data_IF_679493047383
#
_entry.id   IF_679493047383
#
_cell.length_a   1.000
_cell.length_b   1.000
_cell.length_c   1.000
_cell.angle_alpha   90.00
_cell.angle_beta   90.00
_cell.angle_gamma   90.00
#
_symmetry.space_group_name_H-M   'P 1'
#
loop_
_entity.id
_entity.type
_entity.pdbx_description
1 polymer ?
#
# COMPACT_ATOMS: atom_id res chain seq x y z
N UNK A 1 2.99 14.39 5.35
CA UNK A 1 3.61 13.51 6.43
C UNK A 1 4.78 12.24 5.57
N UNK A 2 5.54 11.67 6.19
CA UNK A 2 6.52 10.71 5.52
C UNK A 2 5.26 9.53 5.59
N UNK A 3 5.06 8.99 4.41
CA UNK A 3 4.55 7.72 4.53
C UNK A 3 5.50 6.96 4.88
N UNK A 4 5.44 5.78 5.64
CA UNK A 4 6.64 4.36 6.35
C UNK A 4 6.04 3.45 5.72
N UNK A 5 6.74 3.01 5.06
CA UNK A 5 6.27 1.80 4.05
C UNK A 5 6.64 0.46 4.96
N UNK A 6 5.66 -0.73 4.68
CA UNK A 6 6.05 -1.95 5.62
C UNK A 6 7.59 -2.29 5.26
N UNK A 7 7.85 -3.39 6.41
CA UNK A 7 8.58 -3.85 6.11
C UNK A 7 9.19 -4.74 5.58
N UNK A 8 10.15 -5.26 4.78
CA UNK A 8 10.00 -6.94 3.65
C UNK A 8 10.46 -7.36 4.54
N UNK A 9 11.40 -6.91 5.33
CA UNK A 9 12.36 -8.28 6.45
C UNK A 9 13.65 -8.12 5.54
N UNK A 10 14.16 -7.45 5.05
CA UNK A 10 15.50 -6.99 4.33
C UNK A 10 15.81 -5.69 4.46
N UNK A 11 16.47 -5.47 5.33
CA UNK A 11 16.68 -3.72 5.36
C UNK A 11 17.74 -3.06 4.29
N UNK A 12 18.12 -3.88 3.62
CA UNK A 12 18.84 -3.32 1.87
C UNK A 12 17.48 -2.35 1.39
N UNK A 13 16.21 -3.19 1.15
CA UNK A 13 15.28 -3.05 0.51
C UNK A 13 14.34 -2.29 1.16
N UNK A 14 14.56 -2.53 2.85
CA UNK A 14 13.53 -1.25 3.52
C UNK A 14 14.36 0.03 3.10
N UNK A 15 15.50 0.50 3.22
CA UNK A 15 16.42 0.97 3.16
C UNK A 15 15.88 2.12 1.93
N UNK A 16 15.81 1.48 0.78
CA UNK A 16 15.35 1.94 -0.63
C UNK A 16 14.18 2.39 -0.70
N UNK A 17 13.43 1.96 -0.10
CA UNK A 17 11.61 2.55 0.06
C UNK A 17 11.86 3.83 0.84
N UNK A 18 12.18 3.44 2.12
CA UNK A 18 12.50 4.70 2.40
C UNK A 18 13.04 6.07 1.21
N UNK A 19 14.66 5.52 0.59
CA UNK A 19 14.85 6.99 -0.32
C UNK A 19 14.18 7.10 -1.13
N UNK A 20 13.22 6.68 -1.90
CA UNK A 20 12.18 6.55 -2.77
C UNK A 20 11.41 7.54 -2.59
N UNK A 21 10.54 7.41 -1.10
CA UNK A 21 9.79 7.81 -0.55
C UNK A 21 10.39 9.27 0.02
N UNK A 22 11.87 9.51 0.38
CA UNK A 22 12.22 10.66 0.24
C UNK A 22 12.51 11.60 -1.25
N UNK A 23 12.70 10.77 -2.30
CA UNK A 23 12.96 11.53 -3.24
C UNK A 23 11.67 12.32 -4.06
N UNK A 24 10.54 11.23 -3.65
CA UNK A 24 9.20 11.85 -3.98
C UNK A 24 8.79 12.77 -3.25
N UNK A 25 8.74 12.55 -1.90
CA UNK A 25 8.63 13.90 -1.40
C UNK A 25 9.08 14.89 -1.98
N UNK A 26 10.50 14.95 -1.99
CA UNK A 26 11.62 16.38 -2.16
C UNK A 26 10.86 16.79 -3.28
N UNK A 27 10.86 16.13 -4.44
CA UNK A 27 9.72 16.20 -5.39
C UNK A 27 8.83 17.23 -5.75
N UNK A 28 7.77 16.69 -4.94
CA UNK A 28 6.11 17.04 -4.25
C UNK A 28 6.80 18.72 -3.88
N UNK A 29 7.61 18.34 -2.83
CA UNK A 29 7.88 20.03 -1.93
C UNK A 29 8.40 21.10 -3.09
N UNK A 30 9.71 20.20 -3.82
CA UNK A 30 10.19 21.59 -5.24
C UNK A 30 9.44 22.17 -6.25
N UNK A 31 8.08 20.87 -6.39
CA UNK A 31 7.25 21.58 -7.41
C UNK A 31 6.02 22.63 -6.32
N UNK A 32 5.72 22.23 -5.59
CA UNK A 32 4.58 22.88 -5.23
C UNK A 32 4.77 24.05 -4.46
N UNK A 33 6.00 24.34 -3.36
CA UNK A 33 6.42 25.13 -3.21
C UNK A 33 7.33 26.21 -4.15
N UNK A 34 8.03 26.04 -4.78
CA UNK A 34 9.25 26.65 -5.46
C UNK A 34 9.15 26.40 -6.48
N UNK A 35 8.13 25.86 -7.10
CA UNK A 35 7.82 25.98 -8.63
C UNK A 35 9.13 26.06 -9.58
N UNK A 36 10.36 25.30 -9.28
CA UNK A 36 11.78 25.46 -10.10
C UNK A 36 11.14 24.49 -10.78
N UNK A 37 11.34 24.18 -12.07
CA UNK A 37 11.22 23.33 -13.26
C UNK A 37 12.75 22.17 -13.29
N UNK A 38 14.01 23.71 -12.98
CA UNK A 38 15.10 22.79 -13.00
C UNK A 38 15.70 21.81 -12.09
N UNK A 39 15.46 22.12 -10.91
CA UNK A 39 15.33 21.82 -9.55
C UNK A 39 14.20 20.16 -9.28
N UNK A 40 13.03 20.48 -10.04
CA UNK A 40 12.26 18.71 -10.41
C UNK A 40 13.08 17.94 -11.31
N UNK A 41 13.61 18.88 -12.52
CA UNK A 41 14.31 17.47 -13.53
C UNK A 41 15.42 16.83 -12.83
N UNK A 42 16.20 17.76 -11.88
CA UNK A 42 17.41 16.97 -11.59
C UNK A 42 17.03 15.93 -10.17
N UNK A 43 15.44 16.14 -9.53
CA UNK A 43 15.10 15.26 -8.44
C UNK A 43 14.32 13.96 -9.17
N UNK A 44 13.77 14.17 -10.63
CA UNK A 44 13.42 13.05 -11.47
C UNK A 44 14.37 12.66 -11.76
N UNK A 45 15.45 12.85 -12.12
CA UNK A 45 16.19 12.04 -12.26
C UNK A 45 17.01 11.24 -11.61
N UNK A 46 17.28 11.83 -10.18
CA UNK A 46 17.28 10.99 -9.15
C UNK A 46 16.39 10.12 -8.72
N UNK A 47 15.31 9.93 -8.86
CA UNK A 47 14.58 9.32 -8.53
C UNK A 47 14.31 8.03 -9.16
N UNK A 48 14.66 8.31 -10.36
CA UNK A 48 14.32 7.37 -11.47
C UNK A 48 15.81 6.31 -11.74
N UNK A 49 16.92 7.01 -11.43
CA UNK A 49 18.17 6.27 -10.83
C UNK A 49 17.74 5.48 -9.87
N UNK A 50 17.22 5.70 -8.73
CA UNK A 50 17.11 5.17 -7.23
C UNK A 50 16.11 3.96 -7.52
N UNK A 51 15.00 4.35 -8.13
CA UNK A 51 14.59 3.42 -8.76
C UNK A 51 14.38 2.28 -9.52
N UNK A 52 15.25 2.46 -10.53
CA UNK A 52 15.82 1.26 -11.39
C UNK A 52 17.30 0.27 -10.43
N UNK A 53 17.80 0.67 -9.59
CA UNK A 53 19.24 0.37 -8.76
C UNK A 53 18.29 -0.19 -7.14
N UNK A 54 16.90 0.38 -6.95
CA UNK A 54 16.24 -0.52 -5.92
C UNK A 54 15.73 -1.51 -7.04
N UNK A 55 15.33 -1.86 -7.85
CA UNK A 55 14.46 -2.91 -8.69
C UNK A 55 15.72 -4.16 -9.11
N UNK A 56 16.62 -3.77 -9.74
CA UNK A 56 17.73 -4.47 -9.63
C UNK A 56 18.31 -5.02 -8.32
N UNK A 57 18.50 -4.42 -7.17
CA UNK A 57 18.89 -4.93 -5.43
C UNK A 57 17.82 -5.78 -5.36
N UNK A 58 16.79 -5.59 -5.16
CA UNK A 58 15.42 -6.49 -4.78
C UNK A 58 15.56 -7.36 -6.01
N UNK A 59 15.45 -7.60 -6.80
CA UNK A 59 15.53 -8.56 -7.61
C UNK A 59 16.97 -9.66 -6.98
N UNK A 60 17.95 -9.07 -7.16
CA UNK A 60 19.20 -10.17 -6.35
C UNK A 60 18.87 -10.26 -5.59
N UNK A 61 18.31 -10.09 -4.37
CA UNK A 61 17.81 -10.55 -2.95
C UNK A 61 16.35 -11.62 -3.07
N UNK A 62 15.46 -11.61 -3.68
CA UNK A 62 14.28 -12.14 -3.58
C UNK A 62 14.67 -13.43 -4.60
N UNK A 63 15.56 -12.99 -5.86
CA UNK A 63 16.16 -14.56 -5.92
C UNK A 63 16.86 -15.20 -5.91
N UNK A 64 17.77 -14.74 -4.58
CA UNK A 64 18.75 -15.53 -4.04
C UNK A 64 18.10 -16.33 -2.77
N UNK A 65 16.63 -15.42 -2.09
CA UNK A 65 16.10 -16.02 -1.20
C UNK A 65 15.18 -17.22 -2.52
N UNK A 66 14.84 -17.59 -3.18
CA UNK A 66 14.36 -18.45 -3.54
C UNK A 66 12.70 -18.07 -4.08
N UNK A 67 12.39 -17.00 -4.09
CA UNK A 67 11.06 -16.37 -4.62
C UNK A 67 10.70 -17.20 -6.00
N UNK A 68 9.92 -17.71 -6.54
CA UNK A 68 9.63 -18.56 -7.21
C UNK A 68 9.17 -17.62 -8.61
N UNK A 69 8.19 -16.58 -7.73
CA UNK A 69 6.87 -15.49 -8.74
C UNK A 69 8.42 -14.84 -9.03
N UNK A 70 9.06 -14.35 -9.49
CA UNK A 70 10.75 -13.14 -9.33
C UNK A 70 10.55 -12.73 -11.08
N UNK A 71 10.28 -13.55 -11.66
CA UNK A 71 10.02 -13.45 -13.38
C UNK A 71 8.94 -12.50 -13.70
N UNK A 72 7.78 -12.90 -13.13
CA UNK A 72 6.51 -11.76 -13.59
C UNK A 72 6.69 -10.54 -12.32
N UNK A 73 7.57 -10.62 -11.40
CA UNK A 73 7.77 -9.44 -10.60
C UNK A 73 8.64 -8.55 -11.40
N UNK A 74 9.89 -8.90 -11.67
CA UNK A 74 10.72 -8.25 -12.61
C UNK A 74 9.92 -7.79 -14.21
N UNK A 75 8.73 -8.49 -14.53
CA UNK A 75 8.59 -7.53 -15.89
C UNK A 75 7.40 -6.70 -15.68
N UNK A 76 6.77 -6.24 -14.15
CA UNK A 76 6.01 -5.33 -13.57
C UNK A 76 6.91 -4.39 -13.09
N UNK A 77 8.45 -4.32 -12.39
CA UNK A 77 9.21 -3.68 -12.67
C UNK A 77 9.51 -2.84 -13.83
N UNK A 78 9.65 -4.05 -15.03
CA UNK A 78 10.01 -3.04 -16.46
C UNK A 78 9.23 -2.46 -17.03
N UNK A 79 7.53 -2.58 -16.30
CA UNK A 79 6.50 -1.57 -17.09
C UNK A 79 6.18 -0.09 -16.47
N UNK A 80 6.63 -0.50 -14.58
CA UNK A 80 6.70 0.35 -13.87
C UNK A 80 7.79 1.66 -14.73
N UNK A 81 8.77 1.25 -14.56
CA UNK A 81 10.22 2.11 -14.96
C UNK A 81 9.63 3.03 -16.32
N UNK A 82 9.36 2.12 -17.62
CA UNK A 82 8.74 2.56 -18.84
C UNK A 82 7.78 3.76 -18.75
N UNK A 83 6.68 3.15 -17.94
CA UNK A 83 5.85 4.02 -17.34
C UNK A 83 6.38 5.73 -16.61
N UNK A 84 7.00 5.67 -15.77
CA UNK A 84 7.55 6.52 -14.82
C UNK A 84 8.59 7.84 -15.88
N UNK A 85 9.37 6.63 -16.81
CA UNK A 85 10.47 7.76 -18.19
C UNK A 85 9.62 7.94 -18.87
N UNK A 86 8.73 7.55 -19.43
CA UNK A 86 7.50 7.75 -20.33
C UNK A 86 7.12 9.04 -19.79
N UNK A 87 6.55 9.22 -18.56
CA UNK A 87 6.12 10.76 -18.12
C UNK A 87 6.79 11.52 -18.00
N UNK A 88 8.43 11.36 -17.46
CA UNK A 88 9.08 12.62 -17.50
C UNK A 88 9.86 12.82 -19.04
N UNK A 89 9.49 12.14 -19.70
CA UNK A 89 9.83 13.38 -20.75
C UNK A 89 8.26 14.32 -21.44
N UNK A 90 7.71 14.31 -20.60
CA UNK A 90 6.51 15.21 -20.70
C UNK A 90 6.99 16.46 -20.63
N UNK A 91 6.20 17.23 -21.29
CA UNK A 91 6.03 19.38 -21.30
C UNK A 91 4.96 19.77 -20.79
N UNK A 92 5.60 21.07 -20.16
CA UNK A 92 4.16 21.86 -19.28
C UNK A 92 4.32 21.78 -18.03
N UNK A 93 3.34 22.88 -17.40
CA UNK A 93 3.39 22.86 -16.12
C UNK A 93 2.45 21.42 -15.75
N UNK A 94 1.51 20.85 -16.33
CA UNK A 94 0.52 19.95 -16.03
C UNK A 94 1.12 18.27 -15.84
N UNK A 95 2.03 18.15 -16.87
CA UNK A 95 3.01 16.81 -16.44
C UNK A 95 3.70 16.77 -15.26
N UNK A 96 4.09 17.64 -14.22
CA UNK A 96 4.90 17.33 -13.15
C UNK A 96 4.10 16.94 -11.91
N UNK A 97 2.72 17.48 -12.16
CA UNK A 97 1.73 16.92 -11.10
C UNK A 97 1.17 15.31 -11.28
N UNK A 98 1.34 14.96 -12.44
CA UNK A 98 1.04 14.09 -13.24
C UNK A 98 2.17 12.82 -12.76
N UNK A 99 3.47 13.55 -13.06
CA UNK A 99 4.51 12.60 -12.49
C UNK A 99 4.57 12.35 -11.46
N UNK A 100 4.76 13.30 -10.27
CA UNK A 100 4.28 13.31 -8.85
C UNK A 100 3.50 12.56 -8.33
N UNK A 101 2.18 12.43 -8.77
CA UNK A 101 1.03 11.21 -8.31
C UNK A 101 1.34 10.37 -8.95
N UNK A 102 1.73 10.01 -10.62
CA UNK A 102 1.91 8.63 -10.87
C UNK A 102 3.34 7.84 -10.02
N UNK A 103 4.28 8.82 -9.61
CA UNK A 103 5.59 8.31 -8.63
C UNK A 103 5.13 8.06 -7.44
N UNK A 104 4.57 8.96 -6.73
CA UNK A 104 3.44 8.32 -5.04
C UNK A 104 2.78 6.82 -5.65
N UNK A 105 1.99 6.87 -6.42
CA UNK A 105 0.87 6.05 -6.46
C UNK A 105 1.68 5.04 -7.04
N UNK A 106 2.71 4.77 -8.00
CA UNK A 106 3.64 3.70 -8.32
C UNK A 106 4.39 2.72 -7.49
N UNK A 107 5.06 3.82 -6.64
CA UNK A 107 5.59 3.43 -5.28
C UNK A 107 5.06 2.50 -4.55
N UNK A 108 4.17 3.45 -4.30
CA UNK A 108 3.47 2.61 -3.08
C UNK A 108 2.33 1.44 -3.56
N UNK A 109 1.70 1.54 -4.43
CA UNK A 109 1.18 0.03 -5.25
C UNK A 109 2.21 -1.24 -5.07
N UNK A 110 3.63 -0.84 -5.76
CA UNK A 110 4.31 -1.66 -5.75
C UNK A 110 4.77 -1.96 -4.46
N UNK A 111 5.35 -1.40 -3.71
CA UNK A 111 5.48 -1.47 -2.19
C UNK A 111 4.70 -2.06 -0.94
N UNK A 112 3.41 -2.61 -1.93
CA UNK A 112 2.26 -2.63 -0.77
C UNK A 112 1.97 -3.73 -1.55
N UNK A 113 1.65 -3.78 -2.45
CA UNK A 113 1.05 -5.24 -3.61
C UNK A 113 1.70 -6.06 -3.89
N UNK A 114 2.99 -5.56 -4.48
CA UNK A 114 3.99 -6.71 -5.46
C UNK A 114 4.76 -7.07 -4.15
N UNK A 115 5.49 -6.35 -3.48
CA UNK A 115 6.45 -6.76 -2.13
C UNK A 115 5.98 -8.00 -1.38
N UNK A 116 4.45 -7.82 -1.47
CA UNK A 116 4.28 -8.95 -0.37
C UNK A 116 4.26 -10.22 -0.98
N UNK A 117 4.07 -10.81 -2.79
CA UNK A 117 4.30 -11.94 -2.78
C UNK A 117 5.28 -12.23 -2.41
N UNK A 118 6.53 -11.98 -1.90
CA UNK A 118 7.97 -12.74 -1.42
C UNK A 118 8.09 -12.15 0.12
N UNK A 119 7.58 -11.90 1.15
CA UNK A 119 7.45 -11.28 2.46
C UNK A 119 7.78 -13.02 2.88
N UNK A 120 7.32 -14.05 2.97
CA UNK A 120 7.42 -15.22 2.86
C UNK A 120 8.79 -15.90 2.72
N UNK A 121 9.46 -15.52 2.26
CA UNK A 121 10.66 -15.80 1.62
C UNK A 121 11.79 -15.19 1.99
N UNK A 122 11.55 -13.63 2.63
CA UNK A 122 12.41 -12.83 3.26
C UNK A 122 12.29 -12.46 4.90
N UNK A 123 10.95 -13.28 4.97
CA UNK A 123 10.54 -12.51 6.50
C UNK A 123 10.14 -14.35 7.10
N UNK A 124 10.43 -14.43 7.98
CA UNK A 124 9.51 -15.81 8.41
C UNK A 124 8.22 -15.59 9.17
N UNK A 125 7.76 -15.75 8.01
CA UNK A 125 5.80 -15.30 8.32
C UNK A 125 5.22 -16.38 9.12
N UNK A 126 4.48 -15.82 10.42
CA UNK A 126 4.35 -16.90 11.12
C UNK A 126 2.95 -17.75 10.29
N UNK A 127 2.69 -18.64 10.66
CA UNK A 127 1.79 -19.62 9.93
C UNK A 127 0.17 -19.60 10.35
N UNK A 128 -0.16 -18.68 11.32
CA UNK A 128 -1.36 -18.80 11.62
C UNK A 128 -1.62 -17.01 11.04
N UNK A 129 -2.94 -17.33 10.47
CA UNK A 129 -4.34 -16.59 9.43
C UNK A 129 -5.26 -16.20 10.44
N UNK A 130 -4.96 -15.32 10.77
CA UNK A 130 -6.48 -14.20 11.04
C UNK A 130 -7.64 -14.43 10.20
N UNK A 131 -7.35 -13.63 9.01
CA UNK A 131 -7.96 -14.26 7.58
C UNK A 131 -7.82 -15.10 6.37
N UNK A 132 -9.06 -16.04 6.41
CA UNK A 132 -8.43 -17.01 5.06
C UNK A 132 -9.44 -16.20 4.06
N UNK A 133 -8.18 -16.04 3.51
CA UNK A 133 -8.93 -15.71 1.45
C UNK A 133 -9.61 -16.88 0.68
N UNK A 134 -11.33 -16.53 0.55
CA UNK A 134 -11.82 -17.32 -0.35
C UNK A 134 -12.71 -16.77 -1.22
N UNK A 135 -12.87 -17.43 -2.46
CA UNK A 135 -13.82 -16.76 -3.14
C UNK A 135 -15.13 -15.91 -3.30
N UNK A 136 -15.44 -16.30 -1.92
CA UNK A 136 -16.80 -15.64 -0.96
C UNK A 136 -16.24 -13.90 -1.42
N UNK A 137 -15.26 -13.64 -1.06
CA UNK A 137 -14.57 -12.09 -0.82
C UNK A 137 -14.41 -11.73 -2.24
N UNK A 138 -14.82 -12.31 -3.02
CA UNK A 138 -14.25 -11.56 -4.74
C UNK A 138 -15.64 -10.90 -5.04
N UNK A 139 -15.29 -9.45 -5.29
CA UNK A 139 -16.05 -8.50 -5.47
C UNK A 139 -16.43 -8.31 -7.57
N UNK A 140 -15.39 -9.12 -7.98
CA UNK A 140 -14.86 -9.55 -9.29
C UNK A 140 -14.80 -8.56 -10.45
N UNK A 141 -14.21 -6.95 -9.23
CA UNK A 141 -12.81 -6.41 -10.21
C UNK A 141 -11.35 -6.92 -9.87
N UNK A 142 -10.82 -6.87 -11.04
CA UNK A 142 -8.98 -7.50 -10.78
C UNK A 142 -8.31 -6.60 -9.42
N UNK A 143 -8.32 -5.39 -9.82
CA UNK A 143 -7.79 -4.52 -8.72
C UNK A 143 -8.60 -4.36 -7.96
N UNK A 144 -9.59 -4.55 -7.56
CA UNK A 144 -10.40 -4.13 -5.89
C UNK A 144 -10.01 -5.58 -5.32
N UNK A 145 -9.80 -6.83 -6.42
CA UNK A 145 -9.74 -8.28 -5.92
C UNK A 145 -8.18 -8.30 -5.14
N UNK A 146 -7.41 -7.99 -5.85
CA UNK A 146 -5.90 -7.53 -5.55
C UNK A 146 -5.62 -6.91 -4.24
N UNK A 147 -6.56 -5.54 -4.26
CA UNK A 147 -5.80 -4.59 -3.23
C UNK A 147 -6.51 -5.44 -1.76
N UNK A 148 -7.93 -6.24 -1.89
CA UNK A 148 -8.34 -7.06 -0.61
C UNK A 148 -7.73 -7.49 -0.48
N UNK A 149 -6.81 -8.76 -1.37
CA UNK A 149 -6.11 -9.86 -0.68
C UNK A 149 -4.95 -9.56 -0.20
N UNK A 150 -4.70 -8.35 -0.28
CA UNK A 150 -2.97 -7.35 -0.36
C UNK A 150 -3.09 -6.80 1.47
N UNK A 151 -4.15 -6.46 1.38
CA UNK A 151 -5.14 -6.02 3.17
C UNK A 151 -4.93 -6.97 4.05
N UNK A 152 -5.83 -8.66 3.41
CA UNK A 152 -5.71 -9.56 4.04
C UNK A 152 -4.38 -10.13 4.66
N UNK A 153 -3.81 -10.06 3.39
CA UNK A 153 -2.01 -10.99 4.08
C UNK A 153 -1.16 -9.84 4.73
N UNK A 154 -1.73 -8.41 4.69
CA UNK A 154 -0.96 -7.63 5.72
C UNK A 154 -1.44 -7.72 7.04
N UNK A 155 -2.89 -8.10 7.41
CA UNK A 155 -3.49 -8.13 8.46
C UNK A 155 -2.87 -9.91 9.02
N UNK A 156 -2.59 -10.60 7.90
CA UNK A 156 -2.22 -12.30 8.45
C UNK A 156 -0.84 -11.91 9.11
N UNK A 157 -0.31 -11.09 8.51
CA UNK A 157 1.32 -11.10 9.09
C UNK A 157 1.64 -10.42 9.90
N UNK A 158 0.58 -9.09 10.44
CA UNK A 158 0.61 -8.60 11.51
C UNK A 158 0.33 -9.50 12.80
N UNK A 159 -0.86 -10.31 12.42
CA UNK A 159 -1.54 -11.23 13.93
C UNK A 159 -0.61 -12.24 13.94
N UNK A 160 0.04 -12.82 13.18
CA UNK A 160 1.30 -13.59 12.82
C UNK A 160 2.26 -13.10 13.92
N UNK A 161 2.78 -11.91 13.63
CA UNK A 161 3.56 -10.84 14.89
C UNK A 161 3.56 -11.05 16.49
N UNK A 162 2.24 -10.43 16.52
CA UNK A 162 1.73 -10.58 17.80
C UNK A 162 1.87 -11.83 18.19
N UNK A 163 1.42 -13.22 17.46
CA UNK A 163 1.56 -14.56 18.06
C UNK A 163 2.63 -14.59 18.55
N UNK A 164 3.62 -14.28 17.56
CA UNK A 164 4.58 -14.50 18.04
C UNK A 164 5.81 -13.82 19.03
N UNK A 165 4.89 -12.45 19.84
CA UNK A 165 5.97 -12.16 20.44
C UNK A 165 6.61 -10.42 20.50
N UNK A 166 6.46 -10.39 18.89
CA UNK A 166 6.71 -9.19 18.35
C UNK A 166 6.75 -7.92 19.27
N UNK A 167 7.73 -6.80 19.33
CA UNK A 167 8.02 -6.04 20.22
C UNK A 167 6.65 -4.99 19.75
N UNK A 168 5.92 -4.19 21.07
CA UNK A 168 5.05 -3.05 20.80
C UNK A 168 4.90 -2.34 19.75
N UNK A 169 6.07 -1.60 19.74
CA UNK A 169 6.43 -0.65 18.82
C UNK A 169 6.50 -1.04 17.63
N UNK A 170 7.04 -1.86 17.31
CA UNK A 170 7.26 -2.62 15.91
C UNK A 170 5.99 -2.84 15.48
N UNK A 171 4.98 -3.20 16.30
CA UNK A 171 3.44 -3.94 16.36
C UNK A 171 2.69 -2.39 15.71
N UNK A 172 3.10 -1.43 16.99
CA UNK A 172 2.12 -0.02 16.28
C UNK A 172 2.67 0.39 14.66
N UNK A 173 3.57 0.82 14.64
CA UNK A 173 4.34 0.91 13.59
C UNK A 173 3.69 0.34 12.44
N UNK A 174 3.77 -0.82 11.96
CA UNK A 174 3.31 -1.30 11.18
C UNK A 174 1.53 -1.42 11.40
N UNK A 175 0.97 -1.50 12.22
CA UNK A 175 -0.47 -1.32 12.22
C UNK A 175 -1.05 -0.18 11.64
N UNK A 176 -0.02 1.34 12.11
CA UNK A 176 -0.15 2.16 11.41
C UNK A 176 -0.58 2.38 9.61
N UNK A 177 0.18 1.00 9.04
CA UNK A 177 0.63 1.42 7.27
C UNK A 177 -0.93 0.20 7.33
N UNK A 178 -1.94 -0.06 8.25
CA UNK A 178 -3.34 -0.81 7.48
C UNK A 178 -3.60 0.50 7.14
N UNK A 179 -3.69 1.74 7.95
CA UNK A 179 -4.39 2.97 7.61
C UNK A 179 -3.81 3.87 6.62
N UNK A 180 -2.84 3.66 6.13
CA UNK A 180 -2.27 4.15 4.72
C UNK A 180 -2.69 3.28 3.59
N UNK A 181 -2.62 2.03 4.13
CA UNK A 181 -3.11 1.37 2.75
C UNK A 181 -4.39 1.25 2.58
N UNK A 182 -5.50 1.11 3.83
CA UNK A 182 -7.17 1.31 3.64
C UNK A 182 -7.08 2.71 2.70
N UNK A 183 -6.77 3.70 3.13
CA UNK A 183 -7.15 4.63 2.44
C UNK A 183 -6.96 4.82 0.78
N UNK A 184 -5.20 4.62 0.69
CA UNK A 184 -4.90 4.40 -1.07
C UNK A 184 -6.14 3.31 -1.69
N UNK A 185 -6.21 2.09 -1.37
CA UNK A 185 -7.37 1.25 -1.78
C UNK A 185 -8.90 2.26 -1.46
N UNK A 186 -9.36 2.62 -0.90
CA UNK A 186 -10.30 3.68 -1.12
C UNK A 186 -9.97 4.78 -2.17
N UNK A 187 -9.12 5.87 -1.94
CA UNK A 187 -8.74 6.51 -2.71
C UNK A 187 -8.95 5.74 -4.56
N UNK A 188 -8.78 4.57 -4.32
CA UNK A 188 -8.68 4.22 -5.60
C UNK A 188 -10.11 3.76 -6.34
N UNK A 189 -10.42 2.95 -5.28
CA UNK A 189 -11.95 2.63 -6.04
C UNK A 189 -13.03 3.86 -5.85
N UNK A 190 -12.94 4.94 -5.02
CA UNK A 190 -13.87 6.53 -5.54
C UNK A 190 -12.98 6.92 -6.53
N UNK A 191 -12.12 6.50 -6.67
CA UNK A 191 -11.44 7.16 -8.16
C UNK A 191 -12.58 6.45 -9.18
N UNK A 192 -12.42 5.58 -9.08
CA UNK A 192 -13.45 4.64 -10.47
C UNK A 192 -14.93 5.29 -10.49
N UNK A 193 -15.43 5.62 -9.08
CA UNK A 193 -16.67 6.06 -8.76
C UNK A 193 -16.94 7.56 -9.15
N UNK A 194 -15.63 8.53 -9.53
CA UNK A 194 -15.81 9.46 -9.83
C UNK A 194 -16.43 10.02 -11.15
N UNK A 195 -16.70 9.11 -12.12
CA UNK A 195 -17.65 8.82 -13.47
C UNK A 195 -18.73 8.68 -12.47
N UNK A 196 -19.27 8.07 -11.87
CA UNK A 196 -20.39 7.91 -11.53
C UNK A 196 -21.33 8.87 -10.49
N UNK A 197 -21.61 9.91 -11.17
CA UNK A 197 -23.14 10.84 -9.77
C UNK A 197 -23.95 10.21 -8.85
N UNK A 198 -23.77 8.63 -8.46
CA UNK A 198 -24.99 8.23 -8.09
C UNK A 198 -24.56 8.57 -6.63
N UNK A 199 -26.46 8.76 -6.16
CA UNK A 199 -26.38 8.87 -4.45
C UNK A 199 -25.18 7.25 -3.80
N UNK A 200 -25.50 6.35 -4.74
CA UNK A 200 -24.94 5.17 -4.04
C UNK A 200 -23.15 5.61 -3.87
N UNK A 201 -22.67 5.87 -5.09
CA UNK A 201 -21.35 6.27 -4.96
C UNK A 201 -20.95 7.09 -3.31
N UNK A 202 -21.92 8.21 -3.75
CA UNK A 202 -21.83 8.88 -2.20
C UNK A 202 -21.99 8.66 -1.19
N UNK A 203 -22.83 7.11 -0.95
CA UNK A 203 -23.06 6.77 0.09
C UNK A 203 -21.90 6.17 0.62
N UNK A 204 -21.33 5.20 0.05
CA UNK A 204 -19.71 4.59 -0.23
C UNK A 204 -18.98 5.28 0.38
N UNK A 205 -18.06 6.67 -0.54
CA UNK A 205 -17.47 7.10 -0.49
C UNK A 205 -17.71 7.97 1.66
N UNK A 206 -19.04 7.68 1.89
CA UNK A 206 -18.87 8.43 3.65
C UNK A 206 -18.80 7.36 4.28
N UNK A 207 -18.99 6.16 3.92
CA UNK A 207 -18.81 4.61 4.70
C UNK A 207 -17.31 4.70 4.61
N UNK A 208 -16.65 4.97 3.79
CA UNK A 208 -15.33 4.80 3.66
C UNK A 208 -14.42 5.98 4.57
N UNK A 209 -14.76 7.23 4.76
CA UNK A 209 -14.60 8.19 5.54
C UNK A 209 -14.75 8.08 6.87
N UNK A 210 -15.80 7.05 7.43
CA UNK A 210 -15.93 6.62 8.49
C UNK A 210 -15.81 5.71 9.06
N UNK A 211 -15.04 4.47 8.11
CA UNK A 211 -14.17 3.57 8.34
C UNK A 211 -12.78 3.99 8.77
N UNK A 212 -12.51 4.70 8.00
CA UNK A 212 -11.44 5.37 8.25
C UNK A 212 -10.93 5.94 9.46
N UNK A 213 -11.93 6.89 9.51
CA UNK A 213 -11.88 7.48 11.07
C UNK A 213 -12.02 6.50 12.38
N UNK A 214 -12.82 5.48 12.30
CA UNK A 214 -13.17 4.25 13.14
C UNK A 214 -11.59 3.57 13.39
N UNK A 215 -11.15 3.29 12.39
CA UNK A 215 -9.10 2.80 12.25
C UNK A 215 -8.20 3.90 12.70
N UNK A 216 -8.46 5.30 12.38
CA UNK A 216 -7.47 6.02 12.94
C UNK A 216 -7.56 6.05 14.58
N UNK A 217 -8.87 6.08 15.20
CA UNK A 217 -9.52 6.35 16.61
C UNK A 217 -9.05 4.94 17.38
N UNK A 218 -9.06 3.54 16.38
CA UNK A 218 -8.59 2.70 17.16
C UNK A 218 -6.99 2.51 17.21
N UNK A 219 -6.13 2.73 16.27
CA UNK A 219 -4.74 3.16 16.31
C UNK A 219 -4.18 4.04 17.07
N UNK A 220 -5.30 5.14 17.40
CA UNK A 220 -4.48 6.64 18.60
C UNK A 220 -5.01 5.84 20.01
N UNK A 221 -6.26 4.42 20.09
CA UNK A 221 -6.39 4.06 21.39
C UNK A 221 -5.16 3.22 22.23
N UNK A 222 -4.61 2.42 20.78
CA UNK A 222 -3.84 1.21 21.42
C UNK A 222 -2.80 2.31 21.66
N UNK A 223 -2.22 3.29 20.62
CA UNK A 223 -0.93 3.94 20.93
C UNK A 223 -0.58 4.71 22.42
N UNK A 224 -1.95 5.24 23.29
CA UNK A 224 -2.22 5.31 24.58
C UNK A 224 -1.98 4.88 25.72
N UNK A 225 -2.00 3.00 25.61
CA UNK A 225 -2.81 2.63 26.80
C UNK A 225 -2.86 0.84 26.38
N UNK A 226 -1.65 0.63 25.04
CA UNK A 226 -1.93 -0.53 24.52
C UNK A 226 -1.07 -2.11 25.70
N UNK A 227 -1.71 -2.77 25.58
CA UNK A 227 -1.82 -4.27 25.90
C UNK A 227 -1.22 -5.20 24.79
N UNK A 228 -0.60 -5.53 24.42
CA UNK A 228 0.15 -6.84 23.75
C UNK A 228 -1.36 -8.19 23.26
N UNK A 229 -1.77 -7.73 24.51
CA UNK A 229 -3.12 -8.76 24.64
C UNK A 229 -4.29 -8.25 23.94
N UNK A 230 -4.31 -6.55 24.82
CA UNK A 230 -5.48 -5.92 24.00
C UNK A 230 -5.71 -5.96 22.26
N UNK A 231 -4.21 -5.71 21.93
CA UNK A 231 -3.74 -5.50 20.48
C UNK A 231 -4.20 -6.91 19.84
N UNK A 232 -3.92 -8.11 20.70
CA UNK A 232 -4.79 -9.75 19.98
C UNK A 232 -6.10 -9.30 19.69
N UNK A 233 -6.72 -9.11 21.00
CA UNK A 233 -8.64 -8.94 20.85
C UNK A 233 -8.67 -8.28 19.92
N UNK A 234 -8.21 -6.89 19.33
CA UNK A 234 -8.53 -6.00 18.86
C UNK A 234 -8.32 -6.46 17.26
N UNK A 235 -7.19 -7.35 16.97
CA UNK A 235 -7.16 -7.66 15.09
C UNK A 235 -8.39 -8.75 15.27
N UNK A 236 -8.39 -9.94 15.89
CA UNK A 236 -9.36 -10.71 16.48
C UNK A 236 -10.89 -10.43 16.41
N UNK A 237 -11.23 -9.12 16.87
CA UNK A 237 -12.58 -9.09 17.33
C UNK A 237 -13.05 -7.65 16.83
N UNK A 238 -12.48 -6.96 16.09
CA UNK A 238 -12.53 -5.91 15.70
C UNK A 238 -11.94 -5.44 14.01
N UNK A 239 -10.64 -5.62 14.10
CA UNK A 239 -9.94 -4.96 12.74
C UNK A 239 -10.47 -6.73 11.44
N UNK A 240 -10.48 -7.37 12.07
CA UNK A 240 -11.21 -9.05 10.74
C UNK A 240 -12.47 -8.52 10.66
N UNK A 241 -13.12 -7.99 11.40
CA UNK A 241 -14.58 -8.31 11.22
C UNK A 241 -15.21 -6.70 10.34
N UNK A 242 -14.46 -5.69 10.75
CA UNK A 242 -14.31 -4.63 10.15
C UNK A 242 -14.18 -4.19 8.49
N UNK A 243 -12.90 -5.13 8.21
CA UNK A 243 -12.76 -5.68 6.84
C UNK A 243 -13.49 -6.41 6.06
N UNK A 244 -13.90 -7.55 6.53
CA UNK A 244 -14.84 -8.77 6.00
C UNK A 244 -16.21 -7.97 5.77
N UNK A 245 -16.55 -7.07 6.78
CA UNK A 245 -17.95 -6.35 6.66
C UNK A 245 -17.86 -5.64 5.63
N UNK A 246 -16.82 -4.73 5.77
CA UNK A 246 -17.02 -3.88 4.24
C UNK A 246 -16.59 -4.64 2.99
N UNK A 247 -16.15 -5.75 2.79
CA UNK A 247 -15.70 -6.17 1.30
C UNK A 247 -17.52 -6.87 1.35
N UNK A 248 -17.98 -7.33 2.02
CA UNK A 248 -19.05 -8.17 1.67
C UNK A 248 -20.61 -7.58 1.75
N UNK A 249 -20.79 -6.25 2.71
CA UNK A 249 -21.59 -5.72 2.72
C UNK A 249 -21.58 -4.01 2.03
N UNK A 250 -20.34 -4.06 1.42
CA UNK A 250 -20.05 -2.22 0.90
C UNK A 250 -19.89 -2.62 -0.40
N UNK A 251 -18.87 -3.32 -0.76
CA UNK A 251 -18.00 -3.07 -1.84
C UNK A 251 -18.67 -4.61 -2.99
N UNK A 252 -18.92 -5.61 -2.18
CA UNK A 252 -19.73 -6.78 -3.10
C UNK A 252 -20.43 -6.45 -3.75
N UNK A 253 -21.62 -6.09 -3.18
CA UNK A 253 -23.42 -5.28 -3.79
C UNK A 253 -23.05 -3.62 -5.02
N UNK A 254 -21.81 -3.13 -4.36
CA UNK A 254 -21.49 -1.81 -4.99
C UNK A 254 -21.41 -2.08 -6.57
N UNK A 255 -20.26 -3.27 -6.55
CA UNK A 255 -19.50 -3.60 -7.91
C UNK A 255 -20.60 -4.57 -8.58
N UNK A 256 -21.20 -5.50 -8.26
CA UNK A 256 -22.03 -6.63 -8.82
C UNK A 256 -23.03 -5.59 -9.00
N UNK A 257 -23.51 -4.14 -8.41
CA UNK A 257 -24.87 -3.83 -9.32
C UNK A 257 -23.95 -2.69 -10.39
N UNK A 258 -22.77 -2.15 -10.56
CA UNK A 258 -22.24 -1.64 -11.84
C UNK A 258 -22.29 -1.79 -12.44
N UNK A 259 -23.54 -2.89 -13.03
CA UNK A 259 -23.82 -3.37 -14.60
C UNK A 259 -25.15 -2.65 -14.63
#
# INVERSE_FOLDING_TARGET
MSQNFPQSGNEIIDKHHADLTRLVSKLAHAWIMEQDPNACDAVIDSFLANLDDHFQTEMTIVRAAGFAGWQRHNEDHAHIIRKLRKLADGKGEDYMYRFIDEAERTVFEHELLGDQEYWEVLAQTPTEHLITWDDSLLVHDEIIDEHHKALVNYLNRLYGWIMNGVEEEVFLENFAQIYSFTKVHFEHEESEFATIHSAEAQAHARDHARLLSELRHTIENLRKETDMDDARILMRDFVRFWLIDHILVHDKPFFLHRG
#
